data_IF_109601840992
#
_entry.id   IF_109601840992
#
_cell.length_a   1.000
_cell.length_b   1.000
_cell.length_c   1.000
_cell.angle_alpha   90.00
_cell.angle_beta   90.00
_cell.angle_gamma   90.00
#
_symmetry.space_group_name_H-M   'P 1'
#
loop_
_entity.id
_entity.type
_entity.pdbx_description
1 polymer ?
#
# COMPACT_ATOMS: atom_id res chain seq x y z
N UNK A 1 23.82 -17.45 -14.66
CA UNK A 1 23.21 -16.74 -13.53
C UNK A 1 21.74 -16.91 -13.15
N UNK A 2 21.18 -18.02 -12.49
CA UNK A 2 19.53 -18.81 -12.55
C UNK A 2 19.14 -16.95 -11.96
N UNK A 3 18.00 -16.55 -12.90
CA UNK A 3 17.14 -15.31 -12.05
C UNK A 3 16.57 -16.27 -10.47
N UNK A 4 16.86 -15.84 -9.81
CA UNK A 4 16.14 -15.71 -8.36
C UNK A 4 14.48 -15.59 -8.52
N UNK A 5 13.26 -16.28 -8.20
CA UNK A 5 12.18 -16.03 -8.26
C UNK A 5 11.76 -14.69 -7.75
N UNK A 6 11.79 -13.75 -8.31
CA UNK A 6 11.16 -12.66 -7.52
C UNK A 6 9.63 -12.62 -7.17
N UNK A 7 9.54 -12.74 -5.60
CA UNK A 7 8.04 -12.07 -5.13
C UNK A 7 6.98 -11.22 -6.11
N UNK A 8 5.95 -11.46 -6.29
CA UNK A 8 4.64 -10.44 -6.24
C UNK A 8 3.89 -9.81 -5.57
N UNK A 9 3.44 -8.50 -5.63
CA UNK A 9 2.78 -8.15 -4.88
C UNK A 9 1.45 -8.22 -4.69
N UNK A 10 0.91 -8.99 -3.68
CA UNK A 10 -0.63 -9.18 -3.89
C UNK A 10 -1.28 -7.43 -3.68
N UNK A 11 -1.52 -6.60 -5.04
CA UNK A 11 -2.24 -5.56 -4.52
C UNK A 11 -3.83 -5.32 -4.09
N UNK A 12 -4.46 -6.17 -3.94
CA UNK A 12 -5.87 -6.15 -2.91
C UNK A 12 -5.07 -6.02 -1.52
N UNK A 13 -4.37 -6.71 -1.02
CA UNK A 13 -3.71 -6.24 0.29
C UNK A 13 -3.00 -5.15 0.38
N UNK A 14 -2.56 -4.44 -0.10
CA UNK A 14 -2.11 -3.10 -0.13
C UNK A 14 -3.19 -2.15 -0.43
N UNK A 15 -4.06 -2.20 -1.08
CA UNK A 15 -5.57 -1.44 -1.41
C UNK A 15 -6.02 -1.66 0.14
N UNK A 16 -6.05 -2.97 0.54
CA UNK A 16 -6.68 -2.96 2.16
C UNK A 16 -6.17 -2.09 3.24
N UNK A 17 -5.14 -2.30 3.25
CA UNK A 17 -3.89 -1.91 4.13
C UNK A 17 -4.12 0.09 3.55
N UNK A 18 -4.10 0.61 2.42
CA UNK A 18 -4.04 2.01 2.01
C UNK A 18 -5.28 2.33 2.45
N UNK A 19 -6.43 1.90 2.29
CA UNK A 19 -7.72 2.67 2.10
C UNK A 19 -7.84 2.40 3.28
N UNK A 20 -7.81 1.33 4.43
CA UNK A 20 -7.86 1.63 5.97
C UNK A 20 -6.90 2.39 6.96
N UNK A 21 -6.12 3.04 6.28
CA UNK A 21 -4.74 3.33 6.99
C UNK A 21 -4.33 4.80 6.60
N UNK A 22 -4.62 5.07 5.14
CA UNK A 22 -3.83 5.85 4.92
C UNK A 22 -4.57 7.18 4.51
N UNK A 23 -5.94 6.64 3.63
CA UNK A 23 -6.62 7.50 2.41
C UNK A 23 -6.77 9.13 3.33
N UNK A 24 -6.22 9.76 2.72
CA UNK A 24 -5.42 10.81 3.08
C UNK A 24 -6.73 12.39 2.57
N UNK A 25 -7.32 12.18 1.69
CA UNK A 25 -8.03 12.48 0.81
C UNK A 25 -9.48 12.42 1.45
N UNK A 26 -9.76 11.59 1.81
CA UNK A 26 -10.94 11.08 2.73
C UNK A 26 -11.94 10.44 1.75
N UNK A 27 -11.41 9.78 0.41
CA UNK A 27 -12.22 9.39 -0.74
C UNK A 27 -13.43 7.84 -0.76
N UNK A 28 -12.99 7.42 0.53
CA UNK A 28 -14.54 6.44 1.10
C UNK A 28 -14.84 7.42 2.00
N UNK A 29 -15.67 7.73 1.98
CA UNK A 29 -17.18 8.24 2.56
C UNK A 29 -16.67 7.89 4.33
N UNK A 30 -16.21 8.66 4.80
CA UNK A 30 -15.93 8.81 6.44
C UNK A 30 -16.99 8.63 7.18
N UNK A 31 -18.21 9.02 6.66
CA UNK A 31 -19.65 8.67 7.79
C UNK A 31 -20.38 7.17 7.31
N UNK A 32 -19.55 6.42 6.63
CA UNK A 32 -20.21 4.85 5.67
C UNK A 32 -18.87 4.32 6.28
N UNK A 33 -18.63 3.98 7.51
CA UNK A 33 -17.49 3.02 7.94
C UNK A 33 -17.72 1.75 7.36
N UNK A 34 -18.75 0.83 6.65
CA UNK A 34 -18.81 0.10 6.06
C UNK A 34 -17.97 0.23 4.61
N UNK A 35 -18.02 1.00 3.33
CA UNK A 35 -17.57 1.81 2.34
C UNK A 35 -16.24 0.96 2.21
N UNK A 36 -15.86 0.03 1.34
CA UNK A 36 -15.16 -0.67 0.72
C UNK A 36 -14.56 -0.46 -0.56
N UNK A 37 -12.83 0.03 -0.50
CA UNK A 37 -12.27 0.00 -2.29
C UNK A 37 -13.07 -0.42 -3.48
N UNK A 38 -13.42 -2.03 -2.68
CA UNK A 38 -13.99 -2.53 -4.01
C UNK A 38 -15.55 -2.87 -4.01
N UNK A 39 -16.57 -1.89 -3.97
CA UNK A 39 -17.63 -1.18 -3.97
C UNK A 39 -17.77 -0.98 -5.42
N UNK A 40 -18.96 -1.24 -5.76
CA UNK A 40 -18.98 -0.37 -7.43
C UNK A 40 -18.82 1.00 -7.54
N UNK A 41 -19.68 1.40 -6.63
CA UNK A 41 -19.84 2.85 -6.11
C UNK A 41 -17.83 3.54 -6.20
N UNK A 42 -16.97 2.54 -5.58
CA UNK A 42 -15.78 3.26 -5.41
C UNK A 42 -14.87 2.98 -6.56
N UNK A 43 -15.24 1.86 -7.18
CA UNK A 43 -14.40 1.15 -8.29
C UNK A 43 -13.29 2.10 -9.20
N UNK A 44 -14.40 3.52 -9.95
CA UNK A 44 -13.51 4.50 -10.49
C UNK A 44 -12.34 5.06 -9.47
N UNK A 45 -12.16 5.13 -8.45
CA UNK A 45 -10.81 5.73 -7.38
C UNK A 45 -9.91 4.75 -6.85
N UNK A 46 -10.37 3.34 -6.85
CA UNK A 46 -9.82 2.44 -6.42
C UNK A 46 -8.49 2.42 -6.39
N UNK A 47 -7.82 2.73 -7.40
CA UNK A 47 -6.47 2.06 -7.94
C UNK A 47 -5.88 3.56 -7.06
N UNK A 48 -6.34 4.44 -6.73
CA UNK A 48 -6.27 6.32 -6.69
C UNK A 48 -4.49 6.00 -6.03
N UNK A 49 -4.23 4.87 -4.69
CA UNK A 49 -3.63 4.59 -4.00
C UNK A 49 -2.02 4.18 -4.48
N UNK A 50 -2.34 3.43 -5.68
CA UNK A 50 -1.74 2.44 -5.60
C UNK A 50 -0.28 2.16 -5.83
N UNK A 51 0.23 3.42 -7.17
CA UNK A 51 1.30 3.45 -7.14
C UNK A 51 2.36 4.14 -5.86
N UNK A 52 1.47 4.42 -4.93
CA UNK A 52 2.34 5.07 -3.60
C UNK A 52 2.11 3.79 -2.73
N UNK A 53 1.70 3.20 -2.75
CA UNK A 53 1.76 1.79 -1.97
C UNK A 53 2.57 0.82 -2.60
N UNK A 54 2.38 0.47 -3.84
CA UNK A 54 3.52 -0.33 -4.19
C UNK A 54 4.86 0.40 -4.22
N UNK A 55 5.66 1.31 -4.60
CA UNK A 55 6.60 2.10 -4.34
C UNK A 55 6.94 1.66 -2.72
N UNK A 56 6.40 1.99 -1.87
CA UNK A 56 6.22 1.81 -0.44
C UNK A 56 6.80 0.45 -0.05
N UNK A 57 6.06 -0.74 -0.77
CA UNK A 57 5.93 -1.96 -0.20
C UNK A 57 7.60 -2.68 -0.81
N UNK A 58 7.50 -2.39 -2.52
CA UNK A 58 9.01 -2.01 -2.98
C UNK A 58 10.31 -2.07 -2.25
N UNK A 59 10.21 -0.53 -2.09
CA UNK A 59 11.47 -0.08 -1.18
C UNK A 59 11.71 -1.01 -0.15
N UNK A 60 10.34 -1.25 1.21
CA UNK A 60 10.80 -2.13 2.37
C UNK A 60 11.31 -3.50 1.87
N UNK A 61 11.23 -3.80 0.92
CA UNK A 61 11.05 -5.11 0.14
C UNK A 61 13.09 -5.05 -0.04
N UNK A 62 13.29 -3.94 -0.24
CA UNK A 62 14.71 -3.40 -0.79
C UNK A 62 15.56 -3.71 0.32
N UNK A 63 14.85 -3.53 1.54
CA UNK A 63 15.52 -2.87 3.09
C UNK A 63 15.67 -1.77 3.01
N UNK A 64 14.90 -1.05 2.12
CA UNK A 64 15.65 0.57 2.69
C UNK A 64 14.86 0.56 4.21
N UNK A 65 15.21 1.69 4.72
CA UNK A 65 14.88 1.96 6.28
C UNK A 65 13.68 2.24 6.40
N UNK A 66 12.67 2.21 7.60
CA UNK A 66 11.24 2.50 7.89
C UNK A 66 11.51 3.42 7.95
N UNK A 67 12.10 4.55 8.42
CA UNK A 67 11.95 5.83 8.77
C UNK A 67 11.93 6.80 7.29
N UNK A 68 12.73 5.88 6.21
CA UNK A 68 12.31 6.78 5.07
C UNK A 68 11.39 6.19 4.12
N UNK A 69 10.73 5.33 3.85
CA UNK A 69 9.89 5.10 3.32
C UNK A 69 8.45 5.87 4.34
N UNK A 70 8.47 5.93 5.08
CA UNK A 70 7.50 7.00 6.27
C UNK A 70 7.67 8.24 5.64
N UNK A 71 8.74 8.52 5.78
CA UNK A 71 9.19 9.77 4.79
C UNK A 71 8.67 9.96 3.59
N UNK A 72 9.04 9.25 2.75
CA UNK A 72 8.62 8.76 1.23
C UNK A 72 6.61 9.03 1.49
N UNK A 73 5.76 8.56 2.19
CA UNK A 73 4.69 8.99 2.48
C UNK A 73 4.20 9.82 2.71
N UNK A 74 4.83 10.61 3.84
CA UNK A 74 4.41 12.07 4.20
C UNK A 74 4.73 12.69 3.34
N UNK A 75 5.89 12.74 2.33
CA UNK A 75 6.28 13.67 0.95
C UNK A 75 4.86 13.44 0.09
N UNK A 76 4.28 12.54 -0.04
CA UNK A 76 3.28 12.50 -1.09
C UNK A 76 1.83 13.10 -0.55
N UNK A 77 1.76 12.79 0.80
CA UNK A 77 0.33 13.61 1.29
C UNK A 77 0.50 14.95 1.31
N UNK A 78 1.70 15.68 1.72
CA UNK A 78 1.40 16.92 2.31
C UNK A 78 2.28 17.64 1.18
N UNK A 79 2.80 16.99 0.18
CA UNK A 79 3.57 18.02 -1.26
C UNK A 79 2.93 17.69 -2.63
N UNK A 80 2.83 16.39 -2.62
CA UNK A 80 1.98 16.05 -3.80
C UNK A 80 0.64 15.93 -3.84
N UNK A 81 -0.02 15.74 -2.72
CA UNK A 81 -1.53 16.04 -3.05
C UNK A 81 -1.56 17.58 -2.23
N UNK A 82 -0.76 18.15 -1.55
CA UNK A 82 -0.90 19.39 -1.05
C UNK A 82 -1.62 19.62 -0.30
N UNK A 83 -1.43 18.83 0.81
CA UNK A 83 -2.61 18.92 1.99
C UNK A 83 -1.79 19.37 2.89
N UNK A 84 -0.65 20.17 2.72
CA UNK A 84 -0.04 21.02 3.90
C UNK A 84 0.67 19.87 5.01
N UNK A 85 1.63 20.92 6.08
CA UNK A 85 1.69 19.62 7.42
C UNK A 85 1.02 19.73 7.79
N UNK A 86 0.77 17.94 8.59
CA UNK A 86 -0.22 17.49 9.35
C UNK A 86 0.59 16.47 10.15
N UNK A 87 0.29 16.50 11.39
CA UNK A 87 0.73 15.56 12.34
C UNK A 87 0.90 14.28 12.52
N UNK A 88 -0.88 14.10 12.07
CA UNK A 88 -1.27 12.86 11.49
C UNK A 88 -0.79 12.26 10.26
N UNK A 89 -0.16 12.93 9.38
CA UNK A 89 0.30 12.55 8.27
C UNK A 89 0.93 11.74 8.66
N UNK A 90 2.15 11.50 9.09
CA UNK A 90 3.28 10.92 10.03
C UNK A 90 2.94 10.03 10.63
N UNK A 91 1.72 9.54 11.55
CA UNK A 91 0.89 8.75 12.30
C UNK A 91 0.17 7.84 11.11
N UNK A 92 0.15 8.01 9.87
CA UNK A 92 -0.16 7.08 9.22
C UNK A 92 0.59 6.72 8.25
N UNK A 93 1.21 7.21 8.12
CA UNK A 93 2.58 6.65 7.21
C UNK A 93 3.08 6.09 8.09
N UNK A 94 2.91 5.79 9.50
CA UNK A 94 3.85 4.91 10.22
C UNK A 94 3.11 3.45 10.35
N UNK A 95 1.65 3.80 10.71
CA UNK A 95 0.82 2.77 10.42
C UNK A 95 0.21 1.69 9.26
N UNK A 96 1.18 2.56 8.03
CA UNK A 96 1.08 1.37 6.62
C UNK A 96 2.59 1.19 6.65
N UNK A 97 3.37 1.71 6.76
CA UNK A 97 4.79 0.79 6.80
C UNK A 97 4.94 -0.16 7.70
N UNK A 98 4.19 -0.45 9.32
CA UNK A 98 4.12 -1.47 10.01
C UNK A 98 3.27 -2.60 9.59
N UNK A 99 1.95 -1.90 8.64
CA UNK A 99 1.38 -3.00 8.63
C UNK A 99 1.72 -4.07 7.25
N UNK A 100 2.41 -3.73 6.52
CA UNK A 100 2.71 -3.75 5.29
C UNK A 100 4.07 -4.36 5.68
N UNK A 101 5.11 -4.25 6.44
CA UNK A 101 5.97 -5.25 7.51
C UNK A 101 5.27 -6.40 7.85
N UNK A 102 4.16 -6.20 9.20
CA UNK A 102 3.62 -7.48 9.78
C UNK A 102 2.73 -8.39 8.48
N UNK A 103 2.01 -7.92 7.13
CA UNK A 103 1.32 -8.72 6.61
C UNK A 103 2.07 -9.69 5.27
N UNK A 104 2.86 -10.39 5.80
CA UNK A 104 3.35 -11.75 5.23
C UNK A 104 2.95 -11.77 3.90
N UNK A 105 2.03 -12.17 4.03
CA UNK A 105 0.86 -12.49 2.60
C UNK A 105 0.94 -11.60 1.77
N UNK A 106 1.32 -10.20 1.56
CA UNK A 106 1.77 -9.72 0.61
C UNK A 106 2.55 -9.86 -0.54
N UNK A 107 3.70 -10.83 -0.42
CA UNK A 107 4.20 -11.67 -1.14
C UNK A 107 3.82 -12.74 -1.44
N UNK A 108 4.12 -12.91 -3.29
CA UNK A 108 3.50 -14.42 -3.40
C UNK A 108 4.88 -14.78 -4.15
N UNK A 109 5.51 -16.14 -3.48
CA UNK A 109 5.93 -16.56 -4.25
C UNK A 109 6.01 -17.32 -5.30
N UNK A 110 6.59 -17.58 -6.09
CA UNK A 110 6.16 -18.55 -7.66
C UNK A 110 7.11 -19.81 -7.07
N UNK A 111 6.16 -21.15 -7.77
CA UNK A 111 6.88 -22.30 -7.22
C UNK A 111 7.64 -22.51 -7.98
N UNK A 112 8.15 -23.52 -7.82
CA UNK A 112 9.32 -24.62 -8.14
C UNK A 112 9.51 -24.56 -10.14
N UNK A 113 8.65 -24.29 -10.38
CA UNK A 113 8.33 -23.78 -11.89
C UNK A 113 8.11 -22.48 -12.11
N UNK A 114 8.09 -21.74 -11.38
CA UNK A 114 8.22 -20.23 -11.95
C UNK A 114 6.84 -19.87 -11.53
N UNK A 115 5.35 -20.34 -11.14
CA UNK A 115 4.16 -20.06 -11.78
C UNK A 115 3.84 -19.11 -10.28
N UNK A 116 2.97 -18.27 -10.45
CA UNK A 116 2.51 -17.63 -9.02
C UNK A 116 1.01 -18.54 -9.13
N UNK A 117 0.82 -18.86 -7.98
CA UNK A 117 -0.56 -19.84 -7.58
C UNK A 117 -1.64 -18.83 -8.13
N UNK A 118 -2.37 -19.48 -9.34
CA UNK A 118 -3.54 -18.54 -9.45
C UNK A 118 -4.78 -18.36 -8.44
N UNK A 119 -5.32 -17.75 -7.73
CA UNK A 119 -6.00 -18.00 -6.47
C UNK A 119 -7.49 -18.25 -7.46
N UNK A 120 -7.87 -19.39 -7.45
CA UNK A 120 -8.99 -20.18 -7.62
C UNK A 120 -10.26 -19.12 -7.08
#
# INVERSE_FOLDING_TARGET
MQAVPQPRIKLSKLRDIGWALWDPIGLLDPENCSSRWDDEANLPFADEYDSYLLEAASELRRGIPRGEVVGFLVEIETQHMGLGENTSARSRAEAVVEAILADQTIWTWPDAQGRFDQAV
#
